data_IF_137068777460
#
_entry.id   IF_137068777460
#
_cell.length_a   1.000
_cell.length_b   1.000
_cell.length_c   1.000
_cell.angle_alpha   90.00
_cell.angle_beta   90.00
_cell.angle_gamma   90.00
#
_symmetry.space_group_name_H-M   'P 1'
#
loop_
_entity.id
_entity.type
_entity.pdbx_description
1 polymer ?
#
# COMPACT_ATOMS: atom_id res chain seq x y z
N UNK A 1 -10.87 5.16 -12.87
CA UNK A 1 -9.60 4.45 -12.25
C UNK A 1 -8.98 3.52 -12.88
N UNK A 2 -7.78 3.44 -12.95
CA UNK A 2 -6.77 2.18 -13.67
C UNK A 2 -6.90 0.94 -12.52
N UNK A 3 -6.02 -0.11 -13.16
CA UNK A 3 -5.86 -1.10 -12.60
C UNK A 3 -4.88 -1.41 -11.42
N UNK A 4 -3.77 -0.17 -11.66
CA UNK A 4 -2.65 -0.36 -10.58
C UNK A 4 -3.22 0.79 -9.57
N UNK A 5 -4.30 1.75 -9.53
CA UNK A 5 -5.25 2.66 -9.08
C UNK A 5 -5.82 1.91 -7.68
N UNK A 6 -6.59 1.04 -8.67
CA UNK A 6 -7.83 -0.02 -7.73
C UNK A 6 -7.00 -1.02 -6.98
N UNK A 7 -5.41 -1.66 -7.59
CA UNK A 7 -4.62 -2.52 -6.54
C UNK A 7 -4.57 -1.86 -5.24
N UNK A 8 -3.49 -0.41 -5.05
CA UNK A 8 -3.08 0.44 -4.19
C UNK A 8 -4.70 0.39 -3.49
N UNK A 9 -5.75 0.81 -3.58
CA UNK A 9 -6.92 1.32 -2.50
C UNK A 9 -7.47 -0.64 -1.83
N UNK A 10 -7.00 -1.40 -2.97
CA UNK A 10 -7.42 -2.89 -2.59
C UNK A 10 -6.21 -3.24 -1.30
N UNK A 11 -4.96 -2.74 -1.52
CA UNK A 11 -3.99 -2.87 -0.26
C UNK A 11 -4.52 -2.10 0.75
N UNK A 12 -4.68 -0.39 0.58
CA UNK A 12 -5.18 -0.28 1.83
C UNK A 12 -6.05 -0.72 2.69
N UNK A 13 -7.46 -1.21 1.85
CA UNK A 13 -8.58 -1.99 2.47
C UNK A 13 -7.96 -3.28 3.41
N UNK A 14 -7.08 -4.02 2.99
CA UNK A 14 -6.53 -5.02 3.24
C UNK A 14 -5.56 -4.90 4.31
N UNK A 15 -5.42 -3.67 4.47
CA UNK A 15 -4.28 -3.22 5.64
C UNK A 15 -5.21 -3.52 7.04
N UNK A 16 -6.09 -2.60 6.76
CA UNK A 16 -6.95 -2.66 8.33
C UNK A 16 -8.44 -3.69 8.02
N UNK A 17 -9.06 -4.27 6.85
CA UNK A 17 -10.29 -5.36 6.90
C UNK A 17 -9.40 -6.64 6.42
N UNK A 18 -9.75 -7.93 6.87
CA UNK A 18 -9.59 -8.99 6.59
C UNK A 18 -10.34 -10.16 4.98
N UNK A 19 -11.15 -9.32 4.55
CA UNK A 19 -11.88 -9.46 3.57
C UNK A 19 -12.72 -8.44 2.68
N UNK A 20 -13.02 -8.74 1.46
CA UNK A 20 -13.71 -7.99 0.84
C UNK A 20 -14.69 -8.55 -0.62
N UNK A 21 -15.90 -7.61 -0.43
CA UNK A 21 -17.21 -8.26 -0.88
C UNK A 21 -17.25 -6.85 -2.13
N UNK A 22 -17.46 -7.31 -3.29
CA UNK A 22 -17.54 -6.19 -4.44
C UNK A 22 -18.89 -5.40 -4.05
N UNK A 23 -20.01 -6.40 -3.69
CA UNK A 23 -21.46 -5.95 -3.40
C UNK A 23 -21.73 -4.91 -2.25
N UNK A 24 -20.89 -5.13 -1.37
CA UNK A 24 -20.97 -4.57 0.48
C UNK A 24 -19.81 -3.65 0.68
N UNK A 25 -18.61 -3.20 -0.05
CA UNK A 25 -17.15 -2.95 0.37
C UNK A 25 -16.95 -2.11 -0.70
N UNK A 26 -18.00 -1.57 -1.90
CA UNK A 26 -17.42 -1.19 -2.68
C UNK A 26 -17.35 0.32 -2.50
N UNK A 27 -18.60 0.72 -1.87
CA UNK A 27 -19.28 1.95 -1.61
C UNK A 27 -17.83 2.34 -0.26
N UNK A 28 -17.50 2.01 0.29
CA UNK A 28 -16.46 2.04 1.17
C UNK A 28 -14.94 2.22 0.69
N UNK A 29 -14.64 1.54 0.14
CA UNK A 29 -13.50 1.36 -0.92
C UNK A 29 -13.51 2.95 -1.36
N UNK A 30 -14.29 3.48 -2.06
CA UNK A 30 -14.66 4.43 -3.54
C UNK A 30 -15.54 5.73 -2.77
N UNK A 31 -14.89 6.72 -2.15
CA UNK A 31 -15.47 7.84 -2.03
C UNK A 31 -16.17 8.64 -2.98
N UNK A 32 -14.92 8.71 -4.16
CA UNK A 32 -15.71 9.50 -5.57
C UNK A 32 -15.89 8.48 -6.51
N UNK A 33 -16.87 8.33 -7.20
CA UNK A 33 -16.91 7.33 -8.25
C UNK A 33 -17.46 8.02 -9.32
N UNK A 34 -16.37 8.15 -10.32
CA UNK A 34 -16.84 8.84 -12.17
C UNK A 34 -17.71 7.81 -12.64
N UNK A 35 -17.52 6.93 -13.13
CA UNK A 35 -17.70 5.56 -13.39
C UNK A 35 -17.74 4.32 -12.96
N UNK A 36 -19.13 4.13 -11.98
CA UNK A 36 -19.55 2.92 -11.19
C UNK A 36 -19.18 1.39 -11.93
N UNK A 37 -19.55 1.60 -13.17
CA UNK A 37 -19.31 0.14 -14.04
C UNK A 37 -17.78 -0.12 -14.31
N UNK A 38 -17.08 1.07 -14.76
CA UNK A 38 -15.84 0.93 -15.23
C UNK A 38 -14.57 1.16 -13.97
N UNK A 39 -15.67 1.06 -12.77
CA UNK A 39 -14.45 1.23 -11.48
C UNK A 39 -14.06 -0.02 -10.99
N UNK A 40 -16.13 -0.65 -11.06
CA UNK A 40 -15.94 -1.84 -10.33
C UNK A 40 -14.97 -2.98 -11.19
N UNK A 41 -15.38 -2.62 -12.26
CA UNK A 41 -14.14 -3.65 -13.27
C UNK A 41 -12.70 -3.59 -13.44
N UNK A 42 -12.43 -2.25 -12.57
CA UNK A 42 -10.51 -2.29 -12.49
C UNK A 42 -10.27 -2.71 -10.92
N UNK A 43 -10.89 -3.01 -10.24
CA UNK A 43 -11.34 -3.30 -9.05
C UNK A 43 -10.98 -5.09 -9.01
N UNK A 44 -12.07 -5.77 -10.15
CA UNK A 44 -12.07 -7.02 -10.26
C UNK A 44 -10.82 -7.41 -10.80
N UNK A 45 -10.34 -6.68 -11.99
CA UNK A 45 -9.41 -7.20 -12.50
C UNK A 45 -7.77 -7.06 -11.24
N UNK A 46 -7.55 -5.97 -9.91
CA UNK A 46 -7.23 -5.83 -9.36
C UNK A 46 -7.29 -7.55 -8.05
N UNK A 47 -8.28 -7.67 -8.30
CA UNK A 47 -8.68 -8.96 -6.97
C UNK A 47 -7.99 -10.20 -7.84
N UNK A 48 -8.20 -10.42 -8.84
CA UNK A 48 -7.71 -11.42 -10.09
C UNK A 48 -6.20 -11.55 -10.21
N UNK A 49 -5.52 -10.26 -10.12
CA UNK A 49 -3.92 -9.87 -9.80
C UNK A 49 -3.68 -10.69 -8.84
N UNK A 50 -4.09 -9.99 -7.58
CA UNK A 50 -3.41 -10.41 -6.52
C UNK A 50 -4.26 -11.41 -5.94
N UNK A 51 -5.01 -12.79 -6.56
CA UNK A 51 -5.12 -13.78 -6.33
C UNK A 51 -4.45 -14.67 -7.09
N UNK A 52 -3.94 -14.50 -8.01
CA UNK A 52 -2.94 -14.69 -8.66
C UNK A 52 -0.98 -14.71 -8.23
N UNK A 53 -1.30 -13.80 -7.59
CA UNK A 53 -0.03 -13.90 -6.02
C UNK A 53 -0.33 -14.60 -4.77
N UNK A 54 -1.44 -15.06 -5.02
CA UNK A 54 -1.36 -16.10 -4.05
C UNK A 54 -1.99 -14.93 -2.25
N UNK A 55 -1.93 -14.10 -2.54
CA UNK A 55 -2.13 -12.92 -1.69
C UNK A 55 -3.50 -13.08 -1.10
N UNK A 56 -4.73 -12.89 -1.73
CA UNK A 56 -5.92 -13.93 -1.87
C UNK A 56 -6.33 -14.39 -1.91
N UNK A 57 -7.58 -15.31 -1.53
CA UNK A 57 -8.05 -16.24 -2.11
C UNK A 57 -9.72 -15.65 -2.50
N UNK A 58 -10.44 -16.42 -3.74
CA UNK A 58 -11.84 -16.26 -3.74
C UNK A 58 -12.88 -17.06 -3.17
N UNK A 59 -13.75 -16.68 -2.66
CA UNK A 59 -14.63 -17.93 -2.68
C UNK A 59 -16.30 -17.31 -2.91
N UNK A 60 -17.17 -18.03 -3.23
CA UNK A 60 -18.66 -17.95 -3.26
C UNK A 60 -19.08 -18.45 -1.99
N UNK A 61 -19.66 -17.69 -1.58
CA UNK A 61 -20.67 -18.80 -0.37
C UNK A 61 -22.22 -17.88 -0.69
N UNK A 62 -22.70 -19.31 -0.67
CA UNK A 62 -24.36 -19.01 -1.09
C UNK A 62 -24.99 -18.81 0.46
N UNK A 63 -25.28 -17.28 0.16
CA UNK A 63 -26.51 -17.23 1.35
C UNK A 63 -27.82 -17.21 0.59
N UNK A 64 -28.75 -17.29 2.02
CA UNK A 64 -30.25 -17.82 1.65
C UNK A 64 -31.08 -17.00 0.42
N UNK A 65 -30.19 -16.19 -0.36
CA UNK A 65 -31.12 -15.16 -1.91
C UNK A 65 -30.25 -15.35 -2.88
N UNK A 66 -28.99 -15.43 -2.58
CA UNK A 66 -27.95 -15.17 -3.71
C UNK A 66 -26.68 -15.63 -3.76
N UNK A 67 -25.68 -15.94 -4.49
CA UNK A 67 -24.40 -16.29 -4.50
C UNK A 67 -23.73 -15.06 -4.13
N UNK A 68 -23.10 -14.98 -3.37
CA UNK A 68 -21.88 -13.84 -2.77
C UNK A 68 -20.57 -14.51 -2.89
N UNK A 69 -19.59 -13.57 -4.09
CA UNK A 69 -18.29 -13.88 -4.15
C UNK A 69 -17.71 -13.11 -3.05
N UNK A 70 -16.72 -13.31 -2.24
CA UNK A 70 -15.72 -12.36 -1.20
C UNK A 70 -14.14 -13.05 -1.52
N UNK A 71 -13.90 -12.51 -1.39
CA UNK A 71 -12.08 -12.48 -1.18
C UNK A 71 -11.60 -12.29 -0.03
N UNK A 72 -10.44 -13.33 0.31
CA UNK A 72 -10.21 -13.42 1.67
C UNK A 72 -8.63 -12.87 1.99
N UNK A 73 -8.28 -12.77 2.99
CA UNK A 73 -6.52 -12.39 3.28
C UNK A 73 -6.17 -13.88 3.21
N UNK A 74 -5.20 -14.46 2.44
CA UNK A 74 -4.37 -15.64 2.26
C UNK A 74 -3.04 -15.66 3.20
N UNK A 75 -2.24 -14.56 3.02
CA UNK A 75 -1.25 -14.28 3.54
C UNK A 75 -0.93 -13.04 3.95
N UNK A 76 -0.74 -12.35 5.22
CA UNK A 76 -0.39 -11.08 5.72
C UNK A 76 0.37 -10.29 4.47
N UNK A 77 -0.54 -9.12 4.11
CA UNK A 77 0.32 -8.50 3.30
C UNK A 77 1.71 -7.98 3.68
N UNK A 78 2.27 -7.59 4.89
CA UNK A 78 3.28 -7.54 5.80
C UNK A 78 4.44 -8.49 5.27
N UNK A 79 3.83 -9.72 5.30
CA UNK A 79 5.13 -11.07 5.24
C UNK A 79 5.35 -11.23 3.76
N UNK A 80 5.04 -9.86 2.58
CA UNK A 80 5.43 -9.98 1.23
C UNK A 80 6.69 -9.37 1.06
N UNK A 81 7.82 -9.60 1.37
CA UNK A 81 9.22 -9.64 1.35
C UNK A 81 9.17 -9.20 -0.49
N UNK A 82 9.61 -7.64 -0.05
CA UNK A 82 10.22 -7.22 -1.51
C UNK A 82 11.73 -7.10 -1.69
N UNK A 83 12.32 -7.63 -2.83
CA UNK A 83 13.80 -7.39 -3.30
C UNK A 83 13.96 -5.85 -4.15
N UNK A 84 14.19 -4.84 -3.21
CA UNK A 84 14.83 -3.63 -3.95
C UNK A 84 16.31 -3.25 -4.64
N UNK A 85 16.37 -3.03 -5.83
CA UNK A 85 17.93 -2.84 -6.40
C UNK A 85 17.85 -1.19 -6.52
N UNK A 86 18.79 -0.61 -5.66
CA UNK A 86 18.74 0.81 -5.72
C UNK A 86 20.27 0.89 -6.75
N UNK A 87 20.01 2.17 -7.88
CA UNK A 87 21.27 2.39 -8.74
C UNK A 87 22.43 3.68 -7.03
N UNK A 88 23.48 4.02 -7.53
CA UNK A 88 24.27 4.90 -6.53
C UNK A 88 23.96 6.19 -6.71
N UNK A 89 23.25 6.53 -7.39
CA UNK A 89 22.86 7.76 -7.74
C UNK A 89 21.74 7.96 -7.06
N UNK A 90 20.67 7.21 -7.24
CA UNK A 90 19.44 7.33 -6.21
C UNK A 90 19.64 6.56 -4.72
N UNK A 91 20.86 6.24 -4.68
CA UNK A 91 20.94 5.68 -2.82
C UNK A 91 21.92 7.34 -2.61
N UNK A 92 23.00 7.78 -3.48
CA UNK A 92 22.94 9.21 -2.79
C UNK A 92 22.62 10.37 -2.59
N UNK A 93 21.18 10.58 -3.47
CA UNK A 93 20.08 11.12 -2.99
C UNK A 93 19.66 10.92 -1.54
N UNK A 94 19.19 9.70 -1.49
CA UNK A 94 18.75 9.06 0.05
C UNK A 94 19.25 9.38 0.79
N UNK A 95 20.47 9.24 0.73
CA UNK A 95 21.32 9.64 2.07
C UNK A 95 21.78 10.79 2.58
N UNK A 96 21.91 11.88 1.46
CA UNK A 96 21.82 13.85 1.79
C UNK A 96 20.41 14.01 2.20
N UNK A 97 19.30 13.53 2.07
CA UNK A 97 18.17 14.23 2.54
C UNK A 97 18.25 13.50 4.11
N UNK A 98 18.29 12.32 3.85
CA UNK A 98 18.15 11.80 5.57
C UNK A 98 19.22 12.00 6.39
N UNK A 99 20.56 12.57 6.09
CA UNK A 99 21.47 13.04 6.78
C UNK A 99 21.36 14.63 6.91
N UNK A 100 20.96 15.08 5.76
CA UNK A 100 20.35 16.64 5.95
C UNK A 100 19.57 17.11 7.21
N UNK A 101 18.07 16.06 6.95
CA UNK A 101 17.43 16.19 8.17
C UNK A 101 17.52 15.56 9.10
N UNK A 102 18.97 14.71 9.70
CA UNK A 102 19.21 14.26 10.65
C UNK A 102 20.16 15.51 11.81
N UNK A 103 20.76 15.74 10.44
CA UNK A 103 21.81 17.37 11.02
C UNK A 103 21.12 18.16 11.60
N UNK A 104 19.66 18.34 11.36
CA UNK A 104 18.87 19.57 11.61
C UNK A 104 18.25 18.97 13.35
N UNK A 105 18.26 17.78 13.51
CA UNK A 105 17.83 17.10 14.82
C UNK A 105 18.83 17.03 15.65
N UNK A 106 20.12 17.19 15.24
CA UNK A 106 21.47 16.98 15.42
C UNK A 106 21.95 15.53 16.61
N UNK A 107 21.15 13.91 15.27
CA UNK A 107 21.29 13.11 15.53
C UNK A 107 22.22 12.33 14.73
N UNK A 108 23.30 12.61 15.13
CA UNK A 108 24.39 11.63 14.23
C UNK A 108 24.28 9.85 14.19
N UNK A 109 23.79 9.38 15.02
CA UNK A 109 23.35 8.00 15.22
C UNK A 109 22.11 7.33 13.71
N UNK A 110 21.51 8.48 13.58
CA UNK A 110 20.49 8.51 12.29
C UNK A 110 20.93 8.37 10.60
N UNK A 111 22.61 8.82 11.22
CA UNK A 111 22.89 8.64 9.40
C UNK A 111 23.03 7.51 8.67
N UNK A 112 23.16 7.62 7.49
CA UNK A 112 22.70 7.15 6.15
C UNK A 112 23.89 6.89 5.50
N UNK A 113 24.58 5.81 4.89
CA UNK A 113 25.44 5.45 4.01
C UNK A 113 24.88 5.05 2.78
N UNK A 114 25.44 5.82 1.56
CA UNK A 114 25.22 5.36 0.25
C UNK A 114 25.35 4.36 -0.17
N UNK A 115 26.31 3.64 0.56
CA UNK A 115 26.66 2.33 0.18
C UNK A 115 26.33 1.28 0.88
N UNK A 116 25.38 1.70 1.41
CA UNK A 116 23.98 0.50 2.66
C UNK A 116 23.33 1.14 2.73
N UNK A 117 22.41 1.14 2.00
CA UNK A 117 21.06 1.73 2.22
C UNK A 117 20.33 0.49 2.53
N UNK A 118 19.73 0.63 4.10
CA UNK A 118 19.16 -0.11 4.69
C UNK A 118 17.30 0.19 4.94
N UNK A 119 16.37 -0.56 5.29
CA UNK A 119 15.03 -0.46 5.13
C UNK A 119 14.77 0.24 5.87
N UNK A 120 15.45 0.96 7.41
CA UNK A 120 15.18 1.78 7.81
C UNK A 120 15.60 3.22 7.73
N UNK A 121 16.76 3.83 6.81
CA UNK A 121 16.68 4.42 5.85
C UNK A 121 15.56 4.93 4.92
N UNK A 122 15.10 4.02 4.30
CA UNK A 122 14.10 4.23 3.56
C UNK A 122 12.66 4.66 3.95
N UNK A 123 12.94 3.82 5.66
CA UNK A 123 11.50 4.14 6.81
C UNK A 123 11.49 5.71 7.09
N UNK A 124 12.84 6.25 7.28
CA UNK A 124 13.71 7.47 7.57
C UNK A 124 12.84 8.65 6.08
N UNK A 125 13.40 8.21 5.46
CA UNK A 125 12.82 9.01 4.48
C UNK A 125 11.30 9.24 4.09
N UNK A 126 10.21 8.30 4.18
CA UNK A 126 9.14 8.15 3.95
C UNK A 126 8.43 8.84 4.94
N UNK A 127 9.32 8.73 6.38
CA UNK A 127 8.39 9.92 7.80
C UNK A 127 8.67 11.06 7.25
N UNK A 128 10.11 11.26 6.42
CA UNK A 128 10.66 13.39 5.98
C UNK A 128 9.41 13.45 5.25
N UNK A 129 9.31 12.82 4.13
CA UNK A 129 8.36 13.00 3.32
C UNK A 129 6.90 13.33 3.81
N UNK A 130 6.35 12.86 4.52
CA UNK A 130 4.87 12.76 5.05
C UNK A 130 4.67 13.63 5.86
N UNK A 131 5.91 13.96 7.20
CA UNK A 131 6.31 15.39 7.60
C UNK A 131 6.07 16.61 7.00
N UNK A 132 6.67 16.58 5.86
CA UNK A 132 6.80 17.96 5.08
C UNK A 132 5.78 18.09 4.23
N UNK A 133 4.70 16.86 3.48
CA UNK A 133 3.62 16.91 3.02
C UNK A 133 2.79 17.15 4.27
N UNK A 134 2.63 17.91 4.89
CA UNK A 134 1.80 17.96 6.54
C UNK A 134 0.47 16.69 6.67
N UNK A 135 1.08 15.77 6.20
CA UNK A 135 -0.32 14.55 6.25
C UNK A 135 -0.02 14.80 8.20
N UNK A 136 -1.16 15.76 8.42
CA UNK A 136 -1.07 15.44 9.92
C UNK A 136 -2.29 14.38 10.19
N UNK A 137 -1.58 13.10 10.94
CA UNK A 137 -2.56 12.67 11.24
C UNK A 137 -3.50 13.20 12.08
N UNK A 138 -4.87 12.95 11.90
CA UNK A 138 -6.18 13.80 12.48
C UNK A 138 -6.30 12.72 13.04
N UNK A 139 -5.48 12.44 14.26
CA UNK A 139 -5.70 11.87 15.37
C UNK A 139 -7.16 12.10 16.03
N UNK A 140 -8.18 11.79 15.57
CA UNK A 140 -9.50 12.24 16.60
C UNK A 140 -10.07 10.88 16.93
#
# INVERSE_FOLDING_TARGET
MNVIDASLKIYEWFGENDSFSLEKDFSSLMNIVEDPERDKAAILCALESLEKYEMIKSCAVKNKKEEEKYWVINRPLESVSQNIEIDYQLALFISEIVNKFSKRLDRKDTYCDPSNISTDNLRDLTFIASFLMGDEEEKK
#
